data_IF_873845159127
#
_entry.id   IF_873845159127
#
_cell.length_a   1.000
_cell.length_b   1.000
_cell.length_c   1.000
_cell.angle_alpha   90.00
_cell.angle_beta   90.00
_cell.angle_gamma   90.00
#
_symmetry.space_group_name_H-M   'P 1'
#
loop_
_entity.id
_entity.type
_entity.pdbx_description
1 polymer ?
#
# COMPACT_ATOMS: atom_id res chain seq x y z
N UNK A 1 -59.69 -31.94 43.97
CA UNK A 1 -59.41 -31.82 45.32
C UNK A 1 -59.37 -30.81 45.92
N UNK A 2 -59.52 -30.53 47.92
CA UNK A 2 -60.18 -28.93 47.31
C UNK A 2 -59.34 -28.56 48.59
N UNK A 3 -59.82 -26.87 48.53
CA UNK A 3 -60.91 -26.14 49.07
C UNK A 3 -60.67 -24.56 49.11
N UNK A 4 -61.69 -24.06 48.22
CA UNK A 4 -62.40 -23.09 48.92
C UNK A 4 -62.25 -21.81 50.17
N UNK A 5 -62.66 -20.82 49.83
CA UNK A 5 -63.84 -19.88 50.53
C UNK A 5 -64.13 -18.62 49.96
N UNK A 6 -64.98 -18.51 49.66
CA UNK A 6 -65.46 -17.03 49.66
C UNK A 6 -66.11 -16.50 50.73
N UNK A 7 -66.74 -15.29 51.12
CA UNK A 7 -66.89 -14.06 50.82
C UNK A 7 -66.84 -13.09 51.69
N UNK A 8 -66.97 -11.59 51.72
CA UNK A 8 -67.78 -10.65 52.49
C UNK A 8 -67.77 -9.21 51.61
N UNK A 9 -68.81 -8.68 51.15
CA UNK A 9 -69.28 -7.24 50.69
C UNK A 9 -69.15 -6.51 51.74
N UNK A 10 -69.05 -5.15 51.57
CA UNK A 10 -70.37 -4.19 51.38
C UNK A 10 -69.80 -2.71 51.89
N UNK A 11 -70.18 -1.91 51.42
CA UNK A 11 -70.67 -0.55 51.53
C UNK A 11 -69.63 0.53 51.79
N UNK A 12 -69.92 1.67 51.38
CA UNK A 12 -70.19 2.84 50.71
C UNK A 12 -69.44 3.87 50.98
N UNK A 13 -69.89 4.78 50.03
CA UNK A 13 -70.28 6.08 49.94
C UNK A 13 -70.23 6.62 48.24
N UNK A 14 -70.76 6.95 47.42
CA UNK A 14 -71.19 7.82 46.42
C UNK A 14 -71.62 9.31 46.86
N UNK A 15 -71.52 10.11 46.55
CA UNK A 15 -72.04 10.67 45.56
C UNK A 15 -71.66 12.10 44.79
N UNK A 16 -72.62 12.37 43.59
CA UNK A 16 -72.56 13.28 43.10
C UNK A 16 -71.65 13.76 41.70
N UNK A 17 -71.44 14.14 40.52
CA UNK A 17 -72.35 14.54 39.63
C UNK A 17 -71.76 14.06 38.25
N UNK A 18 -72.80 13.49 37.24
CA UNK A 18 -72.71 13.74 36.22
C UNK A 18 -72.34 14.77 34.93
N UNK A 19 -71.51 13.92 34.21
CA UNK A 19 -71.81 14.27 32.51
C UNK A 19 -71.28 13.92 31.10
N UNK A 20 -72.05 13.43 30.29
CA UNK A 20 -71.91 12.64 29.15
C UNK A 20 -70.49 13.13 27.96
N UNK A 21 -70.04 12.14 27.09
CA UNK A 21 -68.66 11.97 26.72
C UNK A 21 -68.54 12.76 24.91
N UNK A 22 -67.82 13.11 25.14
CA UNK A 22 -66.80 13.60 23.98
C UNK A 22 -66.02 12.55 23.52
N UNK A 23 -66.16 12.12 22.08
CA UNK A 23 -65.06 11.14 21.47
C UNK A 23 -64.46 12.23 20.57
N UNK A 24 -62.77 12.46 21.06
CA UNK A 24 -61.76 12.72 20.28
C UNK A 24 -60.56 12.00 19.41
N UNK A 25 -60.64 11.92 18.34
CA UNK A 25 -59.80 10.94 17.66
C UNK A 25 -58.71 11.58 17.81
N UNK A 26 -57.65 10.68 18.67
CA UNK A 26 -55.99 11.00 18.43
C UNK A 26 -55.21 10.62 17.14
N UNK A 27 -55.02 11.75 16.62
CA UNK A 27 -54.12 11.58 15.58
C UNK A 27 -52.51 11.92 15.98
N UNK A 28 -52.03 10.21 16.08
CA UNK A 28 -50.71 9.89 16.09
C UNK A 28 -50.08 10.72 15.40
N UNK A 29 -49.17 11.83 15.34
CA UNK A 29 -48.27 12.31 14.22
C UNK A 29 -46.99 11.35 14.01
N UNK A 30 -46.63 10.36 13.08
CA UNK A 30 -45.49 9.34 12.92
C UNK A 30 -44.77 10.53 12.17
N UNK A 31 -43.50 11.03 13.45
CA UNK A 31 -42.83 11.84 12.80
C UNK A 31 -41.43 10.76 12.45
N UNK A 32 -41.92 10.50 10.71
CA UNK A 32 -40.60 9.80 10.64
C UNK A 32 -39.27 11.27 10.47
N UNK A 33 -38.48 10.75 11.36
CA UNK A 33 -37.45 11.23 11.01
C UNK A 33 -36.43 10.06 10.11
N UNK A 34 -36.61 10.91 8.78
CA UNK A 34 -35.62 10.37 7.82
C UNK A 34 -34.26 11.00 8.58
N UNK A 35 -33.72 9.97 9.25
CA UNK A 35 -32.23 10.08 9.04
C UNK A 35 -31.79 9.73 7.71
N UNK A 36 -31.55 10.44 6.93
CA UNK A 36 -30.74 10.23 5.36
C UNK A 36 -29.73 10.54 6.03
N UNK A 37 -29.23 8.89 5.87
CA UNK A 37 -27.59 8.44 5.64
C UNK A 37 -27.20 8.69 4.31
N UNK A 38 -27.06 10.32 4.79
CA UNK A 38 -25.94 10.72 3.25
C UNK A 38 -24.69 10.22 3.72
N UNK A 39 -24.33 9.37 3.64
CA UNK A 39 -22.45 8.68 3.28
C UNK A 39 -22.44 9.49 2.69
N UNK A 40 -21.12 10.55 2.68
CA UNK A 40 -20.56 11.79 1.32
C UNK A 40 -20.17 10.34 0.50
N UNK A 41 -20.98 10.16 -0.47
CA UNK A 41 -20.66 9.99 -1.67
C UNK A 41 -19.58 11.07 -2.66
N UNK A 42 -18.48 10.62 -2.30
CA UNK A 42 -17.71 11.33 -3.33
C UNK A 42 -16.24 11.06 -2.91
N UNK A 43 -15.77 10.59 -3.35
CA UNK A 43 -14.14 10.55 -3.46
C UNK A 43 -13.44 12.04 -3.19
N UNK A 44 -13.21 12.32 -2.17
CA UNK A 44 -12.59 13.70 -2.04
C UNK A 44 -11.67 14.17 -3.09
N UNK A 45 -12.01 15.36 -3.94
CA UNK A 45 -11.17 15.75 -5.08
C UNK A 45 -9.86 15.58 -4.55
N UNK A 46 -9.08 15.01 -5.87
CA UNK A 46 -7.68 14.38 -5.64
C UNK A 46 -7.44 13.41 -4.93
N UNK A 47 -8.48 12.59 -4.15
CA UNK A 47 -8.20 11.17 -3.36
C UNK A 47 -8.68 10.33 -4.14
N UNK A 48 -7.64 9.07 -4.22
CA UNK A 48 -8.09 8.04 -4.69
C UNK A 48 -7.83 6.80 -3.69
N UNK A 49 -8.60 5.92 -3.05
CA UNK A 49 -9.11 5.01 -1.92
C UNK A 49 -9.30 3.68 -2.49
N UNK A 50 -8.16 2.53 -2.63
CA UNK A 50 -7.89 1.50 -3.05
C UNK A 50 -8.16 0.40 -1.68
N UNK A 51 -8.01 -0.97 -1.77
CA UNK A 51 -7.87 -2.06 -0.75
C UNK A 51 -6.39 -2.58 -1.28
N UNK A 52 -5.36 -3.20 -0.22
CA UNK A 52 -4.27 -4.08 -0.36
C UNK A 52 -5.14 -6.06 0.49
N UNK A 53 -5.78 -6.03 0.71
CA UNK A 53 -6.60 -7.23 1.18
C UNK A 53 -6.23 -7.26 3.00
N UNK A 54 -4.90 -6.93 2.51
CA UNK A 54 -4.15 -7.19 3.94
C UNK A 54 -3.25 -6.27 4.77
N UNK A 55 -3.29 -5.92 6.52
CA UNK A 55 -1.85 -5.02 6.70
C UNK A 55 -0.51 -5.26 6.65
N UNK A 56 -0.04 -4.66 5.59
CA UNK A 56 1.38 -4.68 5.89
C UNK A 56 2.26 -5.11 6.64
N UNK A 57 3.25 -5.93 7.23
CA UNK A 57 4.40 -6.25 8.47
C UNK A 57 4.65 -5.31 8.80
N UNK A 58 5.71 -4.97 7.24
CA UNK A 58 6.55 -3.84 7.67
C UNK A 58 6.26 -2.78 6.40
N UNK A 59 6.89 -1.57 6.74
CA UNK A 59 6.91 -0.38 5.63
C UNK A 59 8.52 -0.30 4.86
N UNK A 60 9.44 -0.88 5.32
CA UNK A 60 10.48 -1.09 5.26
C UNK A 60 11.16 -1.93 4.41
N UNK A 61 10.97 -2.04 2.83
CA UNK A 61 11.89 -2.97 1.79
C UNK A 61 12.17 -3.67 2.00
N UNK A 62 13.46 -3.47 2.98
CA UNK A 62 14.87 -4.76 3.51
C UNK A 62 13.91 -5.80 4.06
N UNK A 63 13.07 -5.51 4.28
CA UNK A 63 12.10 -7.22 5.11
C UNK A 63 11.00 -7.30 4.48
N UNK A 64 11.23 -7.16 3.02
CA UNK A 64 10.12 -8.14 2.17
C UNK A 64 10.12 -9.43 2.10
N UNK A 65 8.84 -10.15 1.97
CA UNK A 65 9.27 -11.63 1.66
C UNK A 65 9.12 -11.86 0.22
N UNK A 66 10.35 -12.96 0.18
CA UNK A 66 10.31 -12.83 -1.27
C UNK A 66 9.01 -13.59 -2.48
N UNK A 67 8.09 -13.49 -2.06
CA UNK A 67 6.43 -13.49 -3.12
C UNK A 67 6.21 -11.91 -3.26
N UNK A 68 6.07 -11.83 -4.58
CA UNK A 68 5.86 -10.88 -5.45
C UNK A 68 4.09 -10.32 -5.62
N UNK A 69 3.08 -11.48 -4.77
CA UNK A 69 2.12 -11.16 -4.35
C UNK A 69 1.91 -10.49 -3.07
N UNK A 70 2.88 -9.89 -2.45
CA UNK A 70 2.82 -9.33 -0.90
C UNK A 70 2.43 -7.85 -1.12
N UNK A 71 1.33 -7.52 -0.06
CA UNK A 71 1.29 -6.31 0.14
C UNK A 71 2.67 -5.17 0.44
N UNK A 72 3.59 -5.84 0.98
CA UNK A 72 4.73 -4.99 1.22
C UNK A 72 5.32 -4.61 -0.21
N UNK A 73 5.23 -5.58 -1.31
CA UNK A 73 6.06 -4.82 -2.25
C UNK A 73 5.12 -3.84 -3.15
N UNK A 74 3.74 -3.68 -3.31
CA UNK A 74 2.81 -3.12 -4.22
C UNK A 74 3.44 -1.65 -2.76
N UNK A 75 3.23 -1.26 -1.53
CA UNK A 75 3.51 -0.64 -1.16
C UNK A 75 5.06 0.19 -0.93
N UNK A 76 5.60 -0.58 -1.25
CA UNK A 76 7.16 -0.09 -1.39
C UNK A 76 7.21 0.79 -2.71
N UNK A 77 6.57 0.31 -3.85
CA UNK A 77 6.55 1.00 -4.71
C UNK A 77 5.83 2.52 -4.88
N UNK A 78 4.58 2.65 -3.88
CA UNK A 78 4.85 4.36 -3.46
C UNK A 78 5.51 4.75 -3.04
N UNK A 79 6.36 4.22 -2.29
CA UNK A 79 7.77 5.07 -1.20
C UNK A 79 8.97 5.43 -2.12
N UNK A 80 9.55 4.30 -2.85
CA UNK A 80 10.65 3.90 -3.21
C UNK A 80 10.54 3.66 -4.69
N UNK A 81 11.30 4.16 -5.53
CA UNK A 81 11.96 3.77 -6.50
C UNK A 81 12.82 3.06 -7.08
N UNK A 82 12.48 2.00 -7.96
CA UNK A 82 13.24 0.50 -8.34
C UNK A 82 14.56 0.89 -9.67
N UNK A 83 15.25 0.31 -9.70
CA UNK A 83 16.40 0.50 -10.92
C UNK A 83 15.86 0.23 -11.96
N UNK A 84 14.87 -0.94 -12.03
CA UNK A 84 14.54 -1.19 -13.97
C UNK A 84 12.97 -1.75 -13.10
N UNK A 85 12.11 -1.21 -14.05
CA UNK A 85 10.11 -1.82 -13.72
C UNK A 85 10.07 -2.53 -15.10
N UNK A 86 9.10 -2.74 -15.10
CA UNK A 86 8.63 -3.08 -16.15
C UNK A 86 7.20 -2.23 -16.69
N UNK A 87 7.17 -2.07 -18.18
CA UNK A 87 5.92 -0.95 -18.66
C UNK A 87 4.81 -2.06 -18.81
N UNK A 88 3.69 -0.97 -19.51
CA UNK A 88 2.57 -2.15 -19.75
C UNK A 88 2.14 -3.45 -20.61
N UNK A 89 3.82 -2.99 -21.21
CA UNK A 89 3.81 -4.70 -22.44
C UNK A 89 4.75 -5.47 -21.81
N UNK A 90 4.92 -5.41 -20.33
CA UNK A 90 6.41 -6.77 -19.79
C UNK A 90 7.58 -6.49 -19.79
N UNK A 91 7.89 -5.20 -20.87
CA UNK A 91 8.94 -4.56 -21.33
C UNK A 91 10.04 -3.92 -20.15
N UNK A 92 11.38 -4.02 -19.87
CA UNK A 92 11.96 -3.36 -19.03
C UNK A 92 12.08 -2.51 -19.29
N UNK A 93 11.91 -1.18 -18.24
CA UNK A 93 12.57 0.19 -18.36
C UNK A 93 13.56 0.88 -16.68
N UNK A 94 14.46 1.66 -17.37
CA UNK A 94 15.20 2.09 -16.23
C UNK A 94 14.50 3.01 -16.15
N UNK A 95 14.68 2.97 -14.62
CA UNK A 95 14.06 3.67 -13.56
C UNK A 95 14.64 4.99 -12.59
N UNK A 96 14.80 4.48 -11.31
CA UNK A 96 16.18 5.30 -10.76
C UNK A 96 17.46 5.19 -11.53
N UNK A 97 17.52 4.25 -12.70
CA UNK A 97 18.89 4.12 -13.58
C UNK A 97 18.41 5.01 -15.02
N UNK A 98 19.83 5.78 -15.76
CA UNK A 98 19.60 6.60 -16.86
C UNK A 98 19.61 5.84 -17.95
N UNK A 99 19.74 4.42 -17.99
CA UNK A 99 19.69 3.23 -18.72
C UNK A 99 19.89 1.91 -18.14
N UNK A 100 19.29 1.38 -18.31
CA UNK A 100 19.73 -0.32 -18.93
C UNK A 100 21.32 -1.13 -18.79
N UNK A 101 21.78 -1.55 -17.99
CA UNK A 101 22.76 -1.95 -18.40
C UNK A 101 23.42 -2.86 -19.49
N UNK A 102 24.12 -3.05 -19.97
CA UNK A 102 24.11 -3.85 -21.43
C UNK A 102 25.87 -3.83 -22.10
N UNK A 103 26.31 -4.92 -22.75
CA UNK A 103 27.28 -5.22 -23.19
C UNK A 103 27.83 -3.82 -24.19
N UNK A 104 26.57 -3.14 -24.87
CA UNK A 104 27.22 -2.11 -26.03
C UNK A 104 27.19 -0.70 -25.50
N UNK A 105 26.95 -0.81 -24.18
CA UNK A 105 26.65 0.96 -23.48
C UNK A 105 27.65 0.68 -22.13
N UNK A 106 27.99 -0.63 -22.16
CA UNK A 106 29.92 -0.84 -21.38
C UNK A 106 29.13 -1.22 -19.94
N UNK A 107 27.33 -1.15 -19.59
CA UNK A 107 27.19 -1.56 -18.42
C UNK A 107 27.31 -2.62 -18.13
N UNK A 108 27.63 -3.68 -19.13
CA UNK A 108 28.08 -5.10 -18.53
C UNK A 108 29.20 -5.43 -19.09
N UNK A 109 29.91 -6.09 -18.35
CA UNK A 109 31.09 -6.36 -18.96
C UNK A 109 30.84 -8.20 -19.92
N UNK A 110 31.99 -8.10 -20.87
CA UNK A 110 31.92 -9.41 -21.89
C UNK A 110 31.65 -10.69 -21.11
N UNK A 111 32.34 -10.86 -20.13
CA UNK A 111 32.44 -12.31 -19.15
C UNK A 111 31.46 -11.90 -18.45
N UNK A 112 30.14 -11.00 -18.03
CA UNK A 112 28.60 -11.17 -17.31
C UNK A 112 29.48 -10.85 -16.07
N UNK A 113 30.54 -10.58 -15.72
CA UNK A 113 30.97 -10.30 -14.05
C UNK A 113 31.09 -8.80 -13.01
N UNK A 114 30.80 -8.09 -14.54
CA UNK A 114 31.21 -6.58 -13.86
C UNK A 114 30.08 -6.11 -14.31
N UNK A 115 29.06 -5.47 -13.47
CA UNK A 115 27.84 -4.61 -13.56
C UNK A 115 28.05 -3.28 -13.28
N UNK A 116 27.64 -2.02 -13.89
CA UNK A 116 27.84 -0.70 -13.77
C UNK A 116 26.32 -0.04 -13.84
N UNK A 117 26.10 0.45 -12.76
CA UNK A 117 24.85 0.87 -12.75
C UNK A 117 24.86 2.52 -12.91
N UNK A 118 24.23 3.31 -13.80
CA UNK A 118 24.92 4.51 -13.56
C UNK A 118 22.96 4.99 -13.07
N UNK A 119 23.53 5.73 -12.28
CA UNK A 119 21.93 6.67 -11.79
C UNK A 119 21.00 7.82 -12.35
N UNK A 120 20.28 8.28 -12.43
CA UNK A 120 19.66 9.21 -13.03
C UNK A 120 20.36 10.63 -12.34
N UNK A 121 20.18 11.68 -13.07
CA UNK A 121 21.04 12.54 -12.32
C UNK A 121 19.76 13.34 -11.78
N UNK A 122 19.76 13.83 -10.51
CA UNK A 122 18.71 15.34 -10.22
C UNK A 122 17.74 14.62 -9.29
N UNK A 123 17.75 12.93 -9.10
CA UNK A 123 16.83 12.44 -8.50
C UNK A 123 17.10 12.79 -6.91
N UNK A 124 16.00 12.84 -6.32
CA UNK A 124 15.35 13.06 -4.82
C UNK A 124 15.03 12.85 -4.49
N UNK A 125 15.37 12.24 -2.49
CA UNK A 125 14.72 12.03 -1.57
C UNK A 125 13.46 13.22 -1.57
N UNK A 126 12.90 12.53 -0.74
CA UNK A 126 11.00 13.61 -0.54
C UNK A 126 11.71 14.88 0.48
N UNK A 127 12.81 14.71 1.30
CA UNK A 127 13.27 15.10 2.37
C UNK A 127 14.52 16.83 1.65
N UNK A 128 14.66 16.36 0.28
CA UNK A 128 15.33 17.06 -1.05
C UNK A 128 16.92 16.88 -0.97
N UNK A 129 17.28 15.53 -0.49
CA UNK A 129 18.71 15.31 -0.61
C UNK A 129 18.59 14.31 -1.63
N UNK A 130 20.06 14.62 -2.20
CA UNK A 130 19.78 13.63 -3.55
C UNK A 130 20.14 12.17 -3.85
N UNK A 131 19.57 11.44 -4.45
CA UNK A 131 19.52 10.05 -4.66
C UNK A 131 21.30 9.90 -4.97
N UNK A 132 21.82 9.22 -4.38
CA UNK A 132 23.49 8.84 -4.86
C UNK A 132 23.92 7.38 -4.51
N UNK A 133 24.96 6.54 -5.16
CA UNK A 133 25.46 5.31 -4.83
C UNK A 133 25.75 5.09 -3.44
N UNK A 134 25.80 6.13 -3.28
CA UNK A 134 26.23 6.04 -1.58
C UNK A 134 24.87 5.34 -0.42
N UNK A 135 23.79 5.59 -0.91
CA UNK A 135 22.59 4.88 -1.13
C UNK A 135 22.56 3.75 -1.20
N UNK A 136 22.86 3.26 -2.66
CA UNK A 136 22.85 2.10 -3.43
C UNK A 136 24.05 1.12 -2.07
N UNK A 137 25.01 1.37 -1.96
CA UNK A 137 26.32 0.90 -1.26
C UNK A 137 25.68 0.83 0.16
N UNK A 138 25.15 1.46 0.95
CA UNK A 138 24.57 1.84 2.06
C UNK A 138 23.44 0.42 2.25
N UNK A 139 23.15 0.29 1.37
CA UNK A 139 21.40 -0.79 1.14
C UNK A 139 21.92 -2.23 1.25
N UNK A 140 23.07 -2.09 -0.29
CA UNK A 140 24.09 -3.54 -0.22
C UNK A 140 24.22 -3.66 0.96
N UNK A 141 25.22 -3.38 1.65
CA UNK A 141 25.90 -3.54 3.17
C UNK A 141 24.58 -4.22 3.94
N UNK A 142 23.76 -3.47 4.09
CA UNK A 142 22.36 -3.55 5.11
C UNK A 142 21.64 -5.03 4.41
N UNK A 143 21.63 -4.91 3.40
CA UNK A 143 20.84 -6.37 2.88
C UNK A 143 21.70 -7.72 3.10
N UNK A 144 23.35 -7.81 3.60
CA UNK A 144 23.90 -8.84 3.49
C UNK A 144 24.47 -8.37 5.05
N UNK A 145 24.06 -7.85 5.81
CA UNK A 145 24.66 -7.75 7.26
C UNK A 145 23.53 -8.56 7.53
N UNK A 146 24.37 -9.66 8.89
CA UNK A 146 23.43 -11.11 9.45
C UNK A 146 23.00 -10.35 10.37
N UNK A 147 23.27 -9.45 10.90
CA UNK A 147 22.19 -8.17 11.72
C UNK A 147 20.75 -7.88 11.36
N UNK A 148 21.10 -7.87 10.39
CA UNK A 148 19.06 -7.86 9.44
C UNK A 148 18.62 -9.01 9.39
N UNK A 149 17.38 -8.90 9.61
CA UNK A 149 16.97 -10.89 9.31
C UNK A 149 15.95 -10.39 7.67
N UNK A 150 16.87 -10.31 6.85
CA UNK A 150 16.77 -10.09 5.13
C UNK A 150 15.87 -11.67 5.32
N UNK A 151 14.88 -11.53 3.88
CA UNK A 151 14.79 -13.03 3.88
C UNK A 151 14.87 -14.06 3.04
N UNK A 152 15.07 -12.65 1.99
CA UNK A 152 16.34 -13.42 0.72
C UNK A 152 17.51 -12.81 0.51
N UNK A 153 18.51 -13.73 0.32
CA UNK A 153 20.03 -12.59 -0.27
C UNK A 153 20.07 -13.08 -1.50
N UNK A 154 19.33 -14.01 -2.01
CA UNK A 154 19.19 -14.52 -3.43
C UNK A 154 19.92 -13.50 -4.84
N UNK A 155 21.03 -13.79 -5.23
CA UNK A 155 22.18 -13.23 -6.18
C UNK A 155 22.50 -12.38 -5.34
N UNK A 156 22.21 -11.25 -4.61
CA UNK A 156 22.79 -10.23 -3.48
C UNK A 156 24.65 -11.17 -2.94
N UNK A 157 24.51 -12.13 -2.63
CA UNK A 157 25.42 -13.06 -2.10
C UNK A 157 26.24 -13.64 -3.53
N UNK A 158 26.00 -13.14 -4.46
CA UNK A 158 26.72 -13.49 -5.81
C UNK A 158 27.75 -12.66 -5.74
N UNK A 159 27.24 -11.11 -4.97
CA UNK A 159 28.45 -9.62 -5.36
C UNK A 159 29.89 -10.16 -4.78
N UNK A 160 30.68 -10.13 -5.00
CA UNK A 160 32.57 -10.03 -4.76
C UNK A 160 32.59 -8.88 -4.05
N UNK A 161 31.90 -7.67 -4.48
CA UNK A 161 32.51 -6.45 -4.01
C UNK A 161 31.69 -5.49 -4.70
N UNK A 162 31.34 -4.18 -4.41
CA UNK A 162 30.83 -3.19 -4.77
C UNK A 162 31.49 -1.73 -4.80
N UNK A 163 31.48 -1.39 -5.68
CA UNK A 163 32.18 0.45 -5.26
C UNK A 163 31.20 1.41 -6.33
N UNK A 164 32.35 2.57 -5.82
CA UNK A 164 31.50 3.81 -6.58
C UNK A 164 32.61 4.57 -6.79
N UNK A 165 32.63 4.99 -8.00
CA UNK A 165 33.69 5.87 -8.22
C UNK A 165 33.51 7.06 -8.75
N UNK A 166 32.44 7.36 -8.62
CA UNK A 166 31.37 8.70 -8.42
C UNK A 166 30.34 8.76 -7.93
N UNK A 167 29.33 10.14 -7.59
CA UNK A 167 28.13 9.76 -6.61
C UNK A 167 27.09 9.25 -7.62
N UNK A 168 27.30 8.87 -8.89
CA UNK A 168 26.02 8.26 -9.69
C UNK A 168 26.42 6.81 -10.36
N UNK A 169 27.63 6.31 -10.09
CA UNK A 169 27.81 4.88 -10.85
C UNK A 169 28.14 4.33 -9.39
N UNK A 170 27.21 2.77 -9.58
CA UNK A 170 27.79 1.63 -9.01
C UNK A 170 28.42 0.61 -9.66
N UNK A 171 29.53 0.17 -9.31
CA UNK A 171 29.81 -1.12 -10.04
C UNK A 171 29.77 -2.38 -9.06
N UNK A 172 28.98 -3.23 -9.88
CA UNK A 172 29.12 -4.67 -8.69
C UNK A 172 30.17 -5.57 -9.31
N UNK A 173 30.97 -6.41 -8.79
CA UNK A 173 31.85 -7.22 -9.32
C UNK A 173 31.43 -8.73 -8.59
N UNK A 174 30.68 -9.64 -9.40
CA UNK A 174 30.10 -10.85 -9.22
C UNK A 174 31.22 -12.06 -8.91
N UNK A 175 31.02 -13.08 -8.32
CA UNK A 175 31.91 -14.15 -8.08
C UNK A 175 31.58 -15.29 -9.03
N UNK A 176 30.72 -15.30 -9.73
CA UNK A 176 30.36 -15.57 -11.39
C UNK A 176 29.32 -14.47 -12.04
N UNK A 177 29.38 -15.10 -13.06
CA UNK A 177 28.28 -13.98 -14.30
C UNK A 177 26.67 -15.23 -13.67
N UNK A 178 25.51 -14.17 -13.78
CA UNK A 178 24.82 -14.86 -13.36
C UNK A 178 23.33 -13.95 -14.18
N UNK A 179 22.15 -14.98 -15.54
CA UNK A 179 21.97 -14.55 -16.14
C UNK A 179 20.91 -13.14 -15.62
N UNK A 180 20.25 -13.49 -14.57
CA UNK A 180 19.30 -12.55 -14.01
C UNK A 180 19.81 -11.14 -12.95
N UNK A 181 21.03 -11.07 -13.00
CA UNK A 181 21.85 -9.89 -12.41
C UNK A 181 21.06 -8.32 -12.81
N UNK A 182 21.20 -8.34 -13.95
CA UNK A 182 21.00 -7.37 -14.40
C UNK A 182 19.38 -6.21 -13.86
N UNK A 183 18.46 -7.48 -13.84
CA UNK A 183 17.19 -7.12 -13.42
C UNK A 183 16.46 -7.70 -11.76
N UNK A 184 17.76 -8.13 -11.20
CA UNK A 184 17.16 -8.54 -9.78
C UNK A 184 17.46 -7.32 -8.61
N UNK A 185 19.22 -6.92 -9.24
CA UNK A 185 19.59 -5.76 -8.35
C UNK A 185 18.70 -4.64 -8.31
N UNK A 186 17.96 -4.24 -7.24
CA UNK A 186 17.47 -3.04 -7.13
C UNK A 186 15.88 -2.80 -7.70
N UNK A 187 15.58 -4.37 -8.27
CA UNK A 187 14.74 -3.88 -9.63
C UNK A 187 13.70 -5.03 -9.11
N UNK A 188 12.98 -5.29 -10.22
CA UNK A 188 11.56 -6.20 -10.49
C UNK A 188 12.10 -7.80 -10.18
N UNK A 189 13.28 -8.37 -9.97
CA UNK A 189 13.71 -9.45 -10.59
C UNK A 189 13.36 -10.59 -9.19
N UNK A 190 14.25 -11.54 -9.43
CA UNK A 190 14.03 -12.33 -8.27
C UNK A 190 14.08 -12.69 -6.86
N UNK A 191 14.63 -11.32 -6.14
CA UNK A 191 14.49 -10.70 -4.97
C UNK A 191 14.55 -9.24 -5.46
N UNK A 192 13.32 -8.63 -5.22
CA UNK A 192 13.30 -7.36 -5.52
C UNK A 192 13.60 -6.78 -3.97
N UNK A 193 14.26 -5.47 -4.30
CA UNK A 193 14.89 -4.67 -3.29
C UNK A 193 14.54 -3.07 -3.86
N UNK A 194 15.10 -2.29 -2.87
CA UNK A 194 15.14 -1.15 -3.30
C UNK A 194 16.12 0.11 -2.32
N UNK A 195 16.58 1.13 -3.09
CA UNK A 195 17.29 2.00 -2.49
C UNK A 195 17.14 2.34 -0.86
N UNK A 196 17.82 2.32 0.02
CA UNK A 196 17.46 2.64 1.17
C UNK A 196 18.23 4.46 1.43
N UNK A 197 17.19 5.74 2.09
CA UNK A 197 17.88 6.64 2.60
C UNK A 197 19.15 6.63 3.91
N UNK A 198 20.39 6.49 2.68
CA UNK A 198 21.50 6.12 4.28
C UNK A 198 21.61 7.32 5.02
N UNK A 199 21.52 8.40 5.02
CA UNK A 199 21.30 9.09 5.38
C UNK A 199 20.02 9.16 6.94
N UNK A 200 19.11 8.38 6.86
CA UNK A 200 17.83 8.18 7.69
C UNK A 200 18.84 7.11 8.47
N UNK A 201 19.24 6.02 7.80
CA UNK A 201 19.30 4.49 8.54
C UNK A 201 21.00 4.57 8.94
N UNK A 202 21.65 5.18 8.46
CA UNK A 202 23.01 4.56 8.75
C UNK A 202 23.37 4.48 10.26
N UNK A 203 22.61 5.29 11.02
CA UNK A 203 22.94 5.17 12.73
C UNK A 203 22.24 4.18 13.48
N UNK A 204 21.30 3.43 12.79
CA UNK A 204 20.31 2.37 13.10
C UNK A 204 20.83 0.90 12.88
N UNK A 205 21.51 0.62 13.74
CA UNK A 205 21.69 -0.85 13.77
C UNK A 205 21.35 -1.90 14.66
N UNK A 206 20.49 -3.02 15.21
CA UNK A 206 20.50 -3.01 13.80
C UNK A 206 19.18 -2.79 12.86
N UNK A 207 18.78 -3.05 11.96
CA UNK A 207 17.67 -2.15 11.39
C UNK A 207 16.16 -2.20 11.56
N UNK A 208 16.12 -3.81 11.91
CA UNK A 208 14.98 -4.48 12.07
C UNK A 208 14.18 -3.53 13.26
N UNK A 209 15.03 -3.22 14.21
CA UNK A 209 14.01 -2.56 14.96
C UNK A 209 13.73 -0.56 14.57
N UNK A 210 14.20 0.10 14.06
CA UNK A 210 14.15 0.94 12.86
C UNK A 210 12.58 1.71 13.14
N UNK A 211 12.53 2.73 13.54
CA UNK A 211 10.90 3.47 13.15
C UNK A 211 10.48 3.18 12.28
N UNK A 212 11.55 3.40 11.41
CA UNK A 212 11.30 3.80 9.48
C UNK A 212 10.48 2.51 9.20
N UNK A 213 10.30 1.08 9.75
CA UNK A 213 9.88 -0.18 9.60
C UNK A 213 8.32 0.46 9.15
N UNK A 214 7.76 0.92 10.42
CA UNK A 214 6.28 1.13 10.26
C UNK A 214 6.00 3.16 10.01
N UNK A 215 7.03 3.91 9.52
CA UNK A 215 6.64 5.04 9.43
C UNK A 215 8.16 5.74 8.27
N UNK A 216 7.83 5.19 7.48
CA UNK A 216 9.41 5.42 6.25
C UNK A 216 8.91 7.10 5.65
N UNK A 217 9.50 7.85 6.68
CA UNK A 217 8.87 9.54 6.00
C UNK A 217 10.12 10.00 5.13
N UNK A 218 11.03 9.12 4.72
CA UNK A 218 11.86 9.66 3.79
C UNK A 218 12.02 8.53 2.37
N UNK A 219 11.43 8.91 0.93
CA UNK A 219 11.20 7.73 0.14
C UNK A 219 11.76 9.05 -1.23
N UNK A 220 12.08 8.13 -2.53
CA UNK A 220 12.29 8.59 -3.42
C UNK A 220 11.25 8.34 -4.79
N UNK A 221 10.46 7.29 -4.23
CA UNK A 221 8.94 7.29 -5.00
C UNK A 221 7.62 8.06 -5.10
N UNK A 222 6.84 8.27 -6.01
CA UNK A 222 5.81 9.35 -6.49
C UNK A 222 4.87 9.75 -5.43
N UNK A 223 4.61 8.68 -3.83
CA UNK A 223 3.77 9.10 -3.22
C UNK A 223 5.04 9.05 -1.48
N UNK A 224 4.42 10.07 -0.85
CA UNK A 224 4.76 10.07 0.41
C UNK A 224 4.08 9.47 1.37
N UNK A 225 4.52 8.57 2.29
CA UNK A 225 4.00 7.89 4.07
C UNK A 225 3.69 9.30 4.57
N UNK A 226 2.40 9.09 4.59
CA UNK A 226 1.60 10.53 6.09
C UNK A 226 0.97 9.49 7.07
N UNK A 227 0.58 8.80 7.16
CA UNK A 227 0.14 8.01 8.60
C UNK A 227 -0.05 6.43 8.22
N UNK A 228 0.03 5.39 9.17
CA UNK A 228 -0.75 3.96 9.24
C UNK A 228 -1.42 3.89 10.44
N UNK A 229 -2.46 3.40 10.44
CA UNK A 229 -3.44 3.18 11.35
C UNK A 229 -3.35 1.11 11.33
N UNK A 230 -2.85 0.71 12.45
CA UNK A 230 -2.80 -0.96 11.78
C UNK A 230 -4.28 -1.46 12.04
N UNK A 231 -4.28 -2.37 10.96
CA UNK A 231 -5.86 -2.62 10.90
C UNK A 231 -6.85 -1.83 10.02
N UNK A 232 -6.47 -0.45 9.89
CA UNK A 232 -7.44 0.32 9.63
C UNK A 232 -6.79 0.06 8.10
N UNK A 233 -5.74 0.54 7.92
CA UNK A 233 -4.78 1.52 6.48
C UNK A 233 -3.79 2.37 6.17
N UNK A 234 -3.04 2.83 5.40
CA UNK A 234 -2.13 3.59 5.64
C UNK A 234 -3.23 4.54 4.75
N UNK A 235 -2.02 5.94 4.81
CA UNK A 235 -2.53 7.19 3.83
C UNK A 235 -0.52 7.39 3.13
N UNK A 236 -1.14 8.06 1.91
CA UNK A 236 -0.16 8.62 1.57
C UNK A 236 -0.77 9.88 1.17
N UNK A 237 0.36 11.08 0.04
CA UNK A 237 0.03 12.62 -0.50
C UNK A 237 1.35 12.19 -1.41
N UNK A 238 1.36 12.54 -2.31
CA UNK A 238 1.80 12.97 -3.44
C UNK A 238 3.14 13.39 -3.36
N UNK A 239 4.57 13.10 -3.88
CA UNK A 239 5.90 13.81 -3.42
C UNK A 239 6.11 14.67 -4.88
N UNK A 240 6.04 15.96 -4.38
CA UNK A 240 6.13 17.22 -5.34
C UNK A 240 7.59 17.19 -6.15
N UNK A 241 8.59 16.05 -5.12
CA UNK A 241 10.07 16.19 -5.45
C UNK A 241 10.21 14.95 -6.33
N UNK A 242 8.72 14.03 -6.65
CA UNK A 242 9.18 12.81 -7.77
C UNK A 242 9.67 13.60 -9.64
N UNK A 243 10.82 12.54 -9.47
CA UNK A 243 11.42 12.80 -10.55
C UNK A 243 10.75 13.14 -12.08
N UNK A 244 9.82 12.59 -12.13
CA UNK A 244 8.78 12.14 -12.93
C UNK A 244 7.61 13.49 -12.87
N UNK A 245 7.36 14.12 -11.81
CA UNK A 245 6.75 15.26 -11.64
C UNK A 245 5.84 14.70 -10.78
N UNK A 246 5.33 15.66 -9.73
CA UNK A 246 4.13 15.05 -9.04
C UNK A 246 2.88 14.51 -9.83
N UNK A 247 2.86 13.21 -9.06
CA UNK A 247 1.55 12.54 -9.48
C UNK A 247 0.14 13.17 -9.56
N UNK A 248 -0.70 13.46 -10.35
CA UNK A 248 -2.27 13.75 -10.16
C UNK A 248 -2.85 13.81 -9.60
N UNK A 249 -2.88 12.68 -8.53
CA UNK A 249 -4.05 11.92 -8.04
C UNK A 249 -3.04 12.81 -6.52
N UNK A 250 -3.37 13.72 -5.88
CA UNK A 250 -2.81 14.25 -4.31
C UNK A 250 -2.36 13.61 -3.39
N UNK A 251 -3.46 12.77 -3.18
CA UNK A 251 -3.92 11.22 -2.17
C UNK A 251 -4.13 9.82 -2.07
N UNK A 252 -4.33 9.03 -1.37
CA UNK A 252 -3.83 7.55 -1.38
C UNK A 252 -3.99 7.16 0.03
N UNK A 253 -5.62 6.33 0.20
CA UNK A 253 -5.89 6.16 1.05
C UNK A 253 -6.29 4.66 1.12
N UNK A 254 -5.60 4.01 1.04
CA UNK A 254 -5.37 2.31 1.17
C UNK A 254 -6.21 1.77 2.81
N UNK A 255 -6.81 0.77 2.01
CA UNK A 255 -7.78 0.13 3.20
C UNK A 255 -6.73 -1.11 3.22
N UNK A 256 -7.23 -1.84 4.22
CA UNK A 256 -6.87 -3.00 4.15
C UNK A 256 -8.16 -3.93 4.99
N UNK A 257 -9.01 -4.64 3.72
CA UNK A 257 -10.16 -4.89 3.86
C UNK A 257 -10.03 -6.80 3.59
N UNK A 258 -9.77 -7.29 4.22
CA UNK A 258 -9.68 -9.27 3.62
C UNK A 258 -10.82 -9.87 3.73
N UNK A 259 -12.18 -9.07 3.42
CA UNK A 259 -13.55 -9.89 3.23
C UNK A 259 -13.74 -9.17 2.00
N UNK A 260 -13.65 -10.17 0.59
CA UNK A 260 -13.96 -9.53 -0.64
C UNK A 260 -15.35 -9.30 -0.72
N UNK A 261 -16.44 -9.65 0.43
CA UNK A 261 -17.81 -9.22 -0.03
C UNK A 261 -17.93 -7.54 0.73
N UNK A 262 -17.23 -7.09 2.04
CA UNK A 262 -17.18 -6.26 2.51
C UNK A 262 -16.34 -5.07 1.10
N UNK A 263 -15.31 -5.57 0.19
CA UNK A 263 -14.57 -4.78 -0.34
C UNK A 263 -15.51 -4.33 -1.61
N UNK A 264 -16.39 -5.25 -2.04
CA UNK A 264 -17.02 -5.00 -3.18
C UNK A 264 -18.26 -4.06 -2.80
N UNK A 265 -19.12 -4.25 -1.56
CA UNK A 265 -19.71 -3.32 -0.97
C UNK A 265 -19.01 -1.85 -1.19
N UNK A 266 -17.72 -1.54 -0.62
CA UNK A 266 -17.29 -0.23 -0.56
C UNK A 266 -16.92 0.10 -1.67
N UNK A 267 -16.92 -0.69 -2.99
CA UNK A 267 -16.21 -0.49 -4.30
C UNK A 267 -18.01 0.34 -4.73
N UNK A 268 -19.27 -0.30 -4.41
CA UNK A 268 -20.09 -0.27 -5.12
C UNK A 268 -20.91 1.00 -4.41
N UNK A 269 -20.50 1.22 -2.93
CA UNK A 269 -20.84 3.04 -2.07
C UNK A 269 -19.87 3.95 -2.64
N UNK A 270 -19.19 3.53 -3.26
CA UNK A 270 -17.50 4.76 -3.64
C UNK A 270 -16.83 4.92 -2.33
N UNK A 271 -16.94 4.01 -1.58
CA UNK A 271 -16.11 4.41 -0.19
C UNK A 271 -14.10 3.81 -1.01
N UNK A 272 -14.68 3.03 -1.75
CA UNK A 272 -13.45 2.59 -2.53
C UNK A 272 -13.42 3.14 -4.34
N UNK A 273 -12.43 3.64 -4.75
CA UNK A 273 -12.64 3.84 -5.91
C UNK A 273 -11.98 2.48 -6.80
N UNK A 274 -10.72 1.97 -6.78
CA UNK A 274 -10.48 0.70 -7.33
C UNK A 274 -10.29 -0.66 -6.04
N UNK A 275 -10.14 -1.86 -6.77
CA UNK A 275 -10.19 -3.10 -6.09
C UNK A 275 -9.93 -4.01 -7.39
N UNK A 276 -8.89 -5.45 -6.73
CA UNK A 276 -9.26 -6.32 -7.32
C UNK A 276 -10.42 -7.15 -6.95
N UNK A 277 -10.87 -7.81 -8.12
CA UNK A 277 -12.05 -8.74 -8.26
C UNK A 277 -11.83 -9.97 -8.02
N UNK A 278 -12.33 -10.80 -6.90
CA UNK A 278 -12.12 -12.14 -7.39
C UNK A 278 -13.47 -12.83 -8.42
N UNK A 279 -12.71 -13.55 -8.88
CA UNK A 279 -13.99 -14.53 -10.29
C UNK A 279 -15.23 -14.00 -10.14
N UNK A 280 -15.89 -14.79 -8.77
CA UNK A 280 -17.24 -15.12 -8.39
C UNK A 280 -17.81 -13.35 -8.40
N UNK A 281 -17.25 -12.51 -8.54
CA UNK A 281 -17.49 -10.76 -8.37
C UNK A 281 -17.65 -10.18 -9.41
N UNK A 282 -17.26 -11.04 -10.66
CA UNK A 282 -17.26 -10.14 -12.03
C UNK A 282 -18.84 -10.16 -12.35
N UNK A 283 -19.34 -11.31 -12.16
CA UNK A 283 -20.99 -10.80 -12.63
C UNK A 283 -21.90 -9.87 -12.09
N UNK A 284 -21.33 -9.89 -10.88
CA UNK A 284 -21.96 -8.89 -9.94
C UNK A 284 -21.56 -7.43 -10.72
N UNK A 285 -20.29 -6.95 -10.59
CA UNK A 285 -19.98 -6.08 -11.18
C UNK A 285 -20.62 -5.12 -12.31
N UNK A 286 -20.43 -6.58 -13.56
CA UNK A 286 -21.08 -5.94 -14.51
C UNK A 286 -22.39 -5.92 -14.90
N UNK A 287 -23.00 -5.65 -13.94
CA UNK A 287 -24.40 -5.42 -14.21
C UNK A 287 -24.49 -3.66 -13.42
N UNK A 288 -23.60 -3.55 -12.79
CA UNK A 288 -23.36 -1.90 -12.77
C UNK A 288 -22.70 -0.88 -13.49
N UNK A 289 -23.82 0.11 -13.86
CA UNK A 289 -23.34 1.28 -14.87
C UNK A 289 -22.15 2.13 -14.00
N UNK A 290 -22.53 2.29 -13.03
CA UNK A 290 -21.24 2.93 -12.01
C UNK A 290 -19.68 2.63 -11.82
N UNK A 291 -19.93 1.23 -12.63
CA UNK A 291 -18.34 0.64 -12.51
C UNK A 291 -17.87 0.22 -13.83
N UNK A 292 -16.75 0.73 -14.24
CA UNK A 292 -15.73 0.14 -14.95
C UNK A 292 -15.17 -0.92 -14.38
N UNK A 293 -15.05 -2.00 -15.75
CA UNK A 293 -14.25 -3.34 -15.30
C UNK A 293 -13.27 -3.59 -16.16
N UNK A 294 -11.90 -3.60 -15.79
CA UNK A 294 -10.90 -4.40 -16.41
C UNK A 294 -9.99 -5.28 -16.35
N UNK A 295 -10.20 -6.13 -17.43
CA UNK A 295 -9.09 -7.22 -17.51
C UNK A 295 -7.67 -7.10 -17.29
N UNK A 296 -6.94 -7.64 -16.55
CA UNK A 296 -5.37 -7.64 -16.55
C UNK A 296 -5.06 -8.63 -16.57
N UNK A 297 -4.10 -9.12 -17.64
CA UNK A 297 -3.93 -10.79 -17.86
C UNK A 297 -2.66 -10.87 -16.61
N UNK A 298 -2.98 -11.22 -15.53
CA UNK A 298 -1.77 -12.37 -15.50
C UNK A 298 -1.04 -12.78 -15.81
N UNK A 299 0.56 -13.01 -15.78
CA UNK A 299 1.49 -14.23 -16.40
C UNK A 299 1.00 -15.31 -14.95
N UNK A 300 0.04 -16.72 -15.13
CA UNK A 300 0.38 -17.52 -14.94
C UNK A 300 1.95 -18.55 -15.07
#
# INVERSE_FOLDING_TARGET
MPKNIRPANNNTINPFGARRPRWIFYFFPLLLALAGCSAPHGSLKGTVSFDLAADPRTLNPLFLAPDAAVVELQVARLSFEPFIDLDARGRPQPELLREIPTPRNGGLSADGRTIRFRLRPGVEWSDGRPVTAADVLFTLKAILDPQNPVRSHEGYDLIDRAQSPDPLTVVLHLKRAWAPAVLTYFSYGFSPQFVLPAHVLRSQTPLDRAAFNSAPTVGDGPYQFRSWRRGEGLRYAANPRYWRGAPPVSQLVIRSVPDPSTNLLLLQTGALDWNLLAPAQIAIVHGNSELAFVDVPTAV
#
